data_IF_448002520399
#
_entry.id   IF_448002520399
#
_cell.length_a   1.000
_cell.length_b   1.000
_cell.length_c   1.000
_cell.angle_alpha   90.00
_cell.angle_beta   90.00
_cell.angle_gamma   90.00
#
_symmetry.space_group_name_H-M   'P 1'
#
loop_
_entity.id
_entity.type
_entity.pdbx_description
1 polymer ?
#
# COMPACT_ATOMS: atom_id res chain seq x y z
N UNK A 1 -21.65 0.71 -23.48
CA UNK A 1 -21.53 2.05 -24.05
C UNK A 1 -20.24 2.77 -23.22
N UNK A 2 -19.57 2.98 -23.79
CA UNK A 2 -18.19 3.81 -23.55
C UNK A 2 -19.46 5.43 -22.67
N UNK A 3 -18.72 5.73 -21.91
CA UNK A 3 -19.79 7.31 -20.95
C UNK A 3 -19.71 8.34 -22.85
N UNK A 4 -20.64 9.04 -22.66
CA UNK A 4 -20.49 9.95 -23.91
C UNK A 4 -18.88 11.20 -23.87
N UNK A 5 -18.54 10.94 -22.46
CA UNK A 5 -17.40 11.73 -22.55
C UNK A 5 -16.28 10.95 -23.70
N UNK A 6 -16.37 9.62 -23.47
CA UNK A 6 -15.05 8.71 -24.23
C UNK A 6 -15.89 8.77 -26.01
N UNK A 7 -17.06 9.07 -26.31
CA UNK A 7 -17.29 8.72 -27.55
C UNK A 7 -16.89 10.56 -28.41
N UNK A 8 -16.97 11.62 -27.17
CA UNK A 8 -16.74 13.17 -27.71
C UNK A 8 -15.03 13.38 -28.16
N UNK A 9 -13.94 12.39 -27.44
CA UNK A 9 -12.87 12.69 -27.70
C UNK A 9 -11.93 12.45 -29.33
N UNK A 10 -11.41 13.29 -29.95
CA UNK A 10 -11.43 13.17 -31.14
C UNK A 10 -10.09 12.33 -30.50
N UNK A 11 -9.88 10.94 -30.86
CA UNK A 11 -8.78 10.56 -30.31
C UNK A 11 -7.58 10.00 -31.41
N UNK A 12 -7.90 10.82 -32.24
CA UNK A 12 -6.13 11.29 -33.15
C UNK A 12 -4.90 12.50 -32.92
N UNK A 13 -5.76 13.10 -31.81
CA UNK A 13 -4.40 13.95 -31.31
C UNK A 13 -4.08 14.56 -30.71
N UNK A 14 -4.78 13.88 -28.86
CA UNK A 14 -4.09 14.09 -27.53
C UNK A 14 -4.72 12.97 -26.35
N UNK A 15 -4.43 11.65 -27.08
CA UNK A 15 -4.99 10.65 -25.69
C UNK A 15 -4.56 10.93 -24.52
N UNK A 16 -3.40 10.89 -23.95
CA UNK A 16 -3.22 11.45 -22.95
C UNK A 16 -4.07 12.95 -22.46
N UNK A 17 -4.92 13.50 -22.86
CA UNK A 17 -5.82 14.19 -22.19
C UNK A 17 -6.84 13.53 -22.08
N UNK A 18 -7.46 12.81 -23.28
CA UNK A 18 -8.33 12.03 -22.95
C UNK A 18 -8.28 11.08 -21.90
N UNK A 19 -7.46 10.14 -21.09
CA UNK A 19 -7.37 9.49 -20.44
C UNK A 19 -7.36 10.33 -19.37
N UNK A 20 -7.08 11.25 -18.78
CA UNK A 20 -6.95 12.39 -17.78
C UNK A 20 -8.19 12.65 -17.16
N UNK A 21 -9.10 12.93 -18.44
CA UNK A 21 -10.27 13.52 -18.16
C UNK A 21 -11.38 12.44 -17.74
N UNK A 22 -10.91 11.24 -18.38
CA UNK A 22 -11.61 9.63 -18.40
C UNK A 22 -11.54 9.41 -16.89
N UNK A 23 -10.16 9.50 -16.11
CA UNK A 23 -9.77 9.27 -15.02
C UNK A 23 -9.76 10.31 -14.04
N UNK A 24 -10.26 11.26 -14.19
CA UNK A 24 -11.17 12.21 -13.23
C UNK A 24 -12.65 11.93 -13.08
N UNK A 25 -13.45 11.23 -14.63
CA UNK A 25 -14.67 10.93 -14.35
C UNK A 25 -14.72 10.17 -13.72
N UNK A 26 -13.86 8.95 -14.02
CA UNK A 26 -13.83 7.65 -12.73
C UNK A 26 -13.65 7.90 -11.15
N UNK A 27 -12.89 9.08 -10.75
CA UNK A 27 -12.56 9.59 -9.89
C UNK A 27 -13.70 10.06 -9.23
N UNK A 28 -15.13 10.09 -10.05
CA UNK A 28 -17.01 10.66 -9.34
C UNK A 28 -17.87 9.92 -9.88
N UNK A 29 -17.49 8.73 -10.18
CA UNK A 29 -18.44 8.16 -11.09
C UNK A 29 -18.86 7.11 -10.10
N UNK A 30 -20.03 6.56 -9.59
CA UNK A 30 -20.62 5.17 -9.59
C UNK A 30 -19.55 3.96 -9.76
N UNK A 31 -19.07 3.38 -8.74
CA UNK A 31 -18.37 2.83 -8.81
C UNK A 31 -18.91 1.43 -10.15
N UNK A 32 -20.16 0.42 -10.26
CA UNK A 32 -20.63 -0.30 -11.26
C UNK A 32 -20.60 0.52 -12.83
N UNK A 33 -20.39 1.69 -12.70
CA UNK A 33 -20.13 2.45 -14.31
C UNK A 33 -18.78 2.37 -14.76
N UNK A 34 -18.01 2.85 -13.58
CA UNK A 34 -16.64 2.30 -13.57
C UNK A 34 -15.97 1.59 -14.12
N UNK A 35 -16.28 0.24 -13.38
CA UNK A 35 -16.28 -0.59 -13.96
C UNK A 35 -16.86 -1.34 -14.87
N UNK A 36 -17.66 -1.15 -15.66
CA UNK A 36 -18.42 -1.35 -17.38
C UNK A 36 -17.27 -0.67 -18.16
N UNK A 37 -17.01 0.92 -17.50
CA UNK A 37 -16.08 1.75 -18.36
C UNK A 37 -14.65 1.44 -18.76
N UNK A 38 -14.40 0.78 -17.82
CA UNK A 38 -12.81 0.10 -17.14
C UNK A 38 -12.87 -0.98 -18.60
N UNK A 39 -13.93 -2.26 -18.51
CA UNK A 39 -13.67 -3.27 -19.23
C UNK A 39 -14.21 -3.20 -20.58
N UNK A 40 -15.05 -2.39 -20.70
CA UNK A 40 -15.22 -1.77 -22.36
C UNK A 40 -13.66 -1.30 -23.07
N UNK A 41 -12.84 -0.11 -21.94
CA UNK A 41 -11.48 0.63 -22.47
C UNK A 41 -10.89 -0.60 -22.71
N UNK A 42 -10.78 -1.83 -21.75
CA UNK A 42 -9.43 -2.88 -22.29
C UNK A 42 -9.84 -3.73 -23.27
N UNK A 43 -11.16 -4.37 -23.13
CA UNK A 43 -11.59 -4.92 -24.44
C UNK A 43 -11.36 -4.25 -25.83
N UNK A 44 -11.70 -2.80 -26.02
CA UNK A 44 -11.86 -2.29 -27.37
C UNK A 44 -10.50 -2.06 -27.59
N UNK A 45 -10.16 -2.85 -29.19
CA UNK A 45 -9.05 -3.01 -29.48
C UNK A 45 -8.66 -1.50 -30.61
N UNK A 46 -9.70 -0.61 -30.92
CA UNK A 46 -9.63 1.15 -31.01
C UNK A 46 -8.56 1.91 -30.26
N UNK A 47 -8.67 1.56 -28.99
CA UNK A 47 -8.09 2.44 -27.96
C UNK A 47 -6.67 1.98 -28.02
N UNK A 48 -6.10 3.25 -28.25
CA UNK A 48 -4.37 2.63 -28.28
C UNK A 48 -3.99 2.68 -27.06
N UNK A 49 -3.01 2.20 -27.03
CA UNK A 49 -1.97 2.05 -26.23
C UNK A 49 -1.02 3.01 -25.12
N UNK A 50 -1.29 4.05 -26.02
CA UNK A 50 -1.29 5.33 -25.19
C UNK A 50 -1.77 6.12 -24.30
N UNK A 51 -3.30 5.78 -24.27
CA UNK A 51 -4.07 6.29 -23.33
C UNK A 51 -4.71 5.03 -21.83
N UNK A 52 -4.24 3.60 -22.92
CA UNK A 52 -4.32 2.71 -21.46
C UNK A 52 -3.04 2.96 -21.01
N UNK A 53 -1.64 3.19 -20.81
CA UNK A 53 -0.32 3.71 -20.62
C UNK A 53 -1.17 4.74 -19.56
N UNK A 54 -1.81 5.89 -19.78
CA UNK A 54 -1.97 6.85 -19.42
C UNK A 54 -2.88 6.93 -18.34
N UNK A 55 -3.79 5.74 -18.81
CA UNK A 55 -5.03 5.85 -17.51
C UNK A 55 -3.96 4.62 -16.46
N UNK A 56 -3.28 3.48 -16.51
CA UNK A 56 -2.41 2.59 -15.49
C UNK A 56 -1.48 3.61 -15.03
N UNK A 57 -0.83 4.86 -15.05
CA UNK A 57 -0.38 5.79 -14.34
C UNK A 57 -1.50 6.53 -13.64
N UNK A 58 -2.27 7.19 -13.87
CA UNK A 58 -3.58 7.82 -13.39
C UNK A 58 -4.16 7.50 -12.31
N UNK A 59 -4.74 5.85 -12.40
CA UNK A 59 -5.50 5.35 -11.79
C UNK A 59 -4.91 3.83 -11.51
N UNK A 60 -5.22 3.91 -9.96
CA UNK A 60 -4.43 2.44 -9.14
C UNK A 60 -4.89 1.32 -9.47
N UNK A 61 -6.65 1.55 -8.96
CA UNK A 61 -7.50 0.62 -9.32
C UNK A 61 -7.55 -0.01 -10.54
N UNK A 62 -7.33 0.86 -12.13
CA UNK A 62 -7.21 0.66 -13.34
C UNK A 62 -6.09 -0.78 -13.41
N UNK A 63 -4.93 0.08 -12.87
CA UNK A 63 -3.41 -0.34 -13.05
C UNK A 63 -3.72 -2.13 -12.29
N UNK A 64 -4.14 -2.09 -11.24
CA UNK A 64 -4.27 -3.55 -10.01
C UNK A 64 -5.44 -4.60 -10.74
N UNK A 65 -6.59 -3.93 -11.43
CA UNK A 65 -7.53 -4.72 -11.59
C UNK A 65 -7.65 -5.19 -12.76
N UNK A 66 -6.86 -4.56 -13.97
CA UNK A 66 -7.09 -4.88 -15.47
C UNK A 66 -5.73 -4.71 -15.98
N UNK A 67 -4.83 -4.01 -15.40
CA UNK A 67 -3.34 -3.99 -16.02
C UNK A 67 -2.22 -5.44 -15.07
N UNK A 68 -2.61 -5.51 -14.28
CA UNK A 68 -1.84 -6.48 -13.22
C UNK A 68 -2.80 -7.54 -13.02
N UNK A 69 -3.79 -8.02 -13.31
CA UNK A 69 -4.84 -8.99 -13.21
C UNK A 69 -5.31 -9.24 -11.63
N UNK A 70 -6.02 -8.94 -10.61
CA UNK A 70 -5.68 -8.47 -9.79
C UNK A 70 -7.48 -8.65 -9.46
N UNK A 71 -8.03 -9.32 -10.55
CA UNK A 71 -9.34 -9.54 -10.34
C UNK A 71 -10.17 -9.78 -8.90
N UNK A 72 -9.61 -10.30 -8.04
CA UNK A 72 -9.90 -10.47 -6.85
C UNK A 72 -9.75 -8.69 -5.71
N UNK A 73 -9.96 -7.90 -6.33
CA UNK A 73 -10.16 -6.54 -5.83
C UNK A 73 -11.12 -5.99 -6.47
N UNK A 74 -12.55 -6.48 -6.98
CA UNK A 74 -13.16 -5.66 -7.74
C UNK A 74 -14.17 -6.28 -6.60
N UNK A 75 -13.78 -5.19 -5.90
CA UNK A 75 -15.20 -4.70 -4.48
C UNK A 75 -15.04 -2.92 -4.80
N UNK A 76 -15.95 -2.82 -4.42
CA UNK A 76 -16.45 -0.77 -4.38
C UNK A 76 -15.57 -0.64 -2.98
N UNK A 77 -15.40 -1.08 -2.10
CA UNK A 77 -14.76 -0.70 -0.92
C UNK A 77 -13.64 -0.49 -1.32
N UNK A 78 -12.94 -1.88 -2.03
CA UNK A 78 -11.33 -0.97 -2.28
C UNK A 78 -10.67 -0.37 -3.81
N UNK A 79 -11.90 -0.08 -4.52
CA UNK A 79 -11.70 1.00 -5.25
C UNK A 79 -12.04 2.51 -4.75
N UNK A 80 -13.27 2.47 -3.58
CA UNK A 80 -12.64 4.13 -2.98
C UNK A 80 -11.69 4.06 -1.67
N UNK A 81 -10.51 2.99 -1.55
CA UNK A 81 -9.72 3.02 -0.94
C UNK A 81 -8.43 3.46 -1.81
N UNK A 82 -8.08 2.83 -3.13
CA UNK A 82 -7.46 3.20 -4.26
C UNK A 82 -7.55 4.69 -4.22
N UNK A 83 -8.84 5.17 -4.58
CA UNK A 83 -8.74 6.47 -4.88
C UNK A 83 -8.53 7.28 -3.37
N UNK A 84 -9.02 6.93 -2.33
CA UNK A 84 -8.49 7.67 -0.97
C UNK A 84 -6.76 8.29 -1.08
N UNK A 85 -5.86 6.88 -1.58
CA UNK A 85 -4.86 6.81 -1.31
C UNK A 85 -3.84 8.00 -2.22
N UNK A 86 -4.56 7.56 -3.33
CA UNK A 86 -3.92 8.48 -4.33
C UNK A 86 -4.53 10.09 -4.18
N UNK A 87 -5.02 10.61 -3.92
CA UNK A 87 -5.40 11.63 -3.38
C UNK A 87 -4.73 12.68 -2.41
N UNK A 88 -4.15 11.60 -1.90
CA UNK A 88 -3.30 11.98 -0.64
C UNK A 88 -2.07 10.69 -0.40
N UNK A 89 -0.88 11.38 -1.07
CA UNK A 89 -0.05 10.23 -1.00
C UNK A 89 1.23 10.39 -0.08
N UNK A 90 1.62 11.54 0.44
CA UNK A 90 2.28 11.75 1.37
C UNK A 90 1.77 11.69 2.87
N UNK A 91 3.03 11.32 3.67
CA UNK A 91 2.94 11.52 5.18
C UNK A 91 1.39 11.14 5.81
N UNK A 92 1.61 9.48 5.71
CA UNK A 92 -0.03 8.80 5.45
C UNK A 92 0.51 7.88 6.35
N UNK A 93 -0.27 7.31 7.56
CA UNK A 93 -0.43 6.40 8.16
C UNK A 93 -1.90 5.58 8.11
N UNK A 94 -1.85 4.46 7.14
CA UNK A 94 -3.01 3.83 6.95
C UNK A 94 -2.52 2.58 8.01
N UNK A 95 -3.63 3.00 8.68
CA UNK A 95 -4.16 1.69 9.66
C UNK A 95 -5.41 0.63 9.57
N UNK A 96 -5.09 -0.37 8.81
CA UNK A 96 -6.64 -0.98 8.14
C UNK A 96 -6.34 -2.39 8.62
N UNK A 97 -7.37 -3.07 8.68
CA UNK A 97 -8.02 -4.32 9.31
C UNK A 97 -6.79 -5.33 8.34
N UNK A 98 -6.92 -6.17 9.27
CA UNK A 98 -5.67 -7.60 8.64
C UNK A 98 -7.20 -8.06 7.13
N UNK A 99 -6.62 -8.62 6.00
CA UNK A 99 -7.15 -9.12 5.18
C UNK A 99 -8.21 -7.79 4.38
N UNK A 100 -7.77 -6.03 4.35
CA UNK A 100 -8.52 -5.48 3.71
C UNK A 100 -7.58 -4.93 2.71
N UNK A 101 -6.79 -5.58 2.19
CA UNK A 101 -5.72 -5.09 1.16
C UNK A 101 -4.81 -4.02 1.06
N UNK A 102 -4.62 -3.86 2.03
CA UNK A 102 -3.50 -2.55 2.49
C UNK A 102 -2.23 -2.44 1.63
N UNK A 103 -1.50 -3.83 1.84
CA UNK A 103 0.04 -3.80 1.44
C UNK A 103 -0.66 -4.50 -0.03
N UNK A 104 -1.39 -4.98 -0.88
CA UNK A 104 -1.95 -4.70 -2.18
C UNK A 104 -2.09 -3.51 -2.96
N UNK A 105 -2.34 -2.30 -1.98
CA UNK A 105 -2.90 -1.15 -2.92
C UNK A 105 -1.78 -0.32 -2.40
N UNK A 106 -1.12 0.02 -1.02
CA UNK A 106 -0.09 0.51 -1.05
C UNK A 106 0.81 0.09 -1.77
N UNK A 107 1.69 -1.16 -0.61
CA UNK A 107 3.20 -1.44 -1.30
C UNK A 107 3.31 -1.65 -2.52
N UNK A 108 2.62 -2.74 -2.96
CA UNK A 108 2.62 -3.29 -4.38
C UNK A 108 1.87 -2.84 -5.40
N UNK A 109 0.49 -2.16 -5.16
CA UNK A 109 0.56 -1.25 -6.79
C UNK A 109 0.52 0.22 -6.53
N UNK A 110 0.97 0.66 -5.10
CA UNK A 110 1.60 1.92 -5.23
C UNK A 110 3.22 1.78 -5.65
N UNK A 111 4.11 0.88 -5.49
CA UNK A 111 5.45 1.01 -5.65
C UNK A 111 5.31 1.15 -7.10
N UNK A 112 4.07 0.09 -7.61
CA UNK A 112 4.31 -0.04 -9.63
C UNK A 112 3.87 0.84 -10.09
N UNK A 113 3.09 2.11 -9.76
CA UNK A 113 2.48 2.94 -9.81
C UNK A 113 3.48 4.49 -10.05
N UNK A 114 4.19 4.68 -8.88
CA UNK A 114 5.76 5.39 -8.59
C UNK A 114 6.29 4.93 -9.44
N UNK A 115 6.67 4.08 -10.22
CA UNK A 115 7.82 3.61 -10.78
C UNK A 115 7.04 3.98 -12.20
N UNK A 116 5.99 3.88 -12.80
CA UNK A 116 5.53 3.76 -14.03
C UNK A 116 5.08 5.50 -14.46
N UNK A 117 5.00 6.05 -13.47
CA UNK A 117 5.20 7.60 -13.28
C UNK A 117 6.38 8.56 -13.30
N UNK A 118 7.20 7.71 -12.43
CA UNK A 118 8.62 8.25 -12.76
C UNK A 118 9.66 7.24 -12.38
N UNK A 119 10.31 6.67 -13.74
CA UNK A 119 11.19 5.67 -13.40
C UNK A 119 12.28 5.81 -13.00
N UNK A 120 12.87 6.93 -12.81
CA UNK A 120 14.12 7.76 -11.69
C UNK A 120 13.81 7.78 -10.32
N UNK A 121 12.77 7.29 -9.78
CA UNK A 121 12.53 7.16 -8.07
C UNK A 121 13.70 5.99 -7.83
N UNK A 122 13.68 6.43 -6.74
CA UNK A 122 14.21 5.85 -5.32
C UNK A 122 13.56 4.81 -4.47
N UNK A 123 13.03 3.90 -4.14
CA UNK A 123 11.86 3.17 -3.06
C UNK A 123 12.88 2.70 -1.87
N UNK A 124 12.37 2.80 -0.72
CA UNK A 124 13.16 1.73 -0.17
C UNK A 124 11.86 1.51 0.60
N UNK A 125 11.27 -0.05 0.32
CA UNK A 125 10.70 -1.01 1.38
C UNK A 125 10.67 -1.85 2.68
N UNK A 126 10.47 -0.81 3.94
CA UNK A 126 10.78 -1.40 4.94
C UNK A 126 9.75 -2.12 5.67
N UNK A 127 10.04 -3.67 6.02
CA UNK A 127 9.24 -4.02 7.36
C UNK A 127 10.14 -3.97 8.55
N UNK A 128 9.47 -5.01 9.35
CA UNK A 128 10.10 -5.44 10.73
C UNK A 128 11.41 -5.51 10.48
N UNK A 129 11.00 -6.73 9.66
CA UNK A 129 12.21 -7.31 9.09
C UNK A 129 12.79 -7.49 7.87
N UNK A 130 13.80 -7.84 7.28
CA UNK A 130 14.06 -7.83 5.94
C UNK A 130 13.61 -9.37 5.23
N UNK A 131 13.26 -9.93 6.44
CA UNK A 131 12.06 -11.53 5.91
C UNK A 131 11.10 -11.08 5.28
N UNK A 132 10.67 -10.01 5.67
CA UNK A 132 8.98 -9.69 5.73
C UNK A 132 8.90 -8.42 4.76
N UNK A 133 9.97 -7.51 4.45
CA UNK A 133 10.05 -6.73 3.40
C UNK A 133 10.37 -7.14 1.80
N UNK A 134 11.30 -8.04 1.91
CA UNK A 134 11.55 -9.20 0.89
C UNK A 134 10.67 -9.80 -0.23
N UNK A 135 10.03 -10.43 0.28
CA UNK A 135 8.50 -11.12 -0.12
C UNK A 135 7.42 -10.15 -1.19
N UNK A 136 7.37 -8.87 -1.26
CA UNK A 136 6.98 -7.36 -1.57
C UNK A 136 7.88 -6.97 -3.04
N UNK A 137 9.09 -6.83 -2.69
CA UNK A 137 10.28 -7.06 -3.58
C UNK A 137 9.96 -8.35 -4.64
N UNK A 138 9.83 -9.10 -4.19
CA UNK A 138 9.80 -10.63 -5.40
C UNK A 138 8.53 -10.63 -5.73
N UNK A 139 7.44 -10.30 -5.61
CA UNK A 139 6.20 -9.77 -5.89
C UNK A 139 6.19 -8.73 -6.89
N UNK A 140 7.30 -7.27 -6.59
CA UNK A 140 7.11 -6.85 -8.09
C UNK A 140 8.08 -7.14 -9.17
N UNK A 141 9.42 -8.09 -8.49
CA UNK A 141 10.11 -8.74 -9.61
C UNK A 141 9.10 -9.51 -10.45
N UNK A 142 8.31 -10.43 -10.04
CA UNK A 142 7.59 -11.37 -10.75
C UNK A 142 6.51 -10.30 -11.69
N UNK A 143 6.29 -9.64 -11.06
CA UNK A 143 4.83 -8.86 -12.01
C UNK A 143 5.80 -8.00 -13.29
N UNK A 144 7.00 -7.32 -13.01
CA UNK A 144 7.67 -6.81 -14.02
C UNK A 144 8.47 -8.15 -14.90
N UNK A 145 8.85 -9.22 -14.75
CA UNK A 145 9.26 -10.34 -15.43
C UNK A 145 7.98 -10.89 -16.54
N UNK A 146 7.21 -11.29 -15.77
CA UNK A 146 6.30 -12.31 -16.12
C UNK A 146 4.51 -11.12 -16.93
N UNK A 147 4.67 -9.72 -16.77
CA UNK A 147 3.51 -8.99 -17.59
C UNK A 147 3.73 -8.74 -18.80
N UNK A 148 3.44 -9.51 -19.46
CA UNK A 148 3.59 -8.90 -20.97
C UNK A 148 2.94 -7.75 -21.47
N UNK A 149 1.67 -7.23 -20.95
CA UNK A 149 0.51 -6.20 -21.50
C UNK A 149 1.51 -4.71 -20.68
N UNK A 150 1.83 -5.16 -19.14
CA UNK A 150 2.92 -3.82 -18.58
C UNK A 150 3.98 -3.79 -19.37
N UNK A 151 4.77 -4.83 -19.90
CA UNK A 151 6.18 -4.65 -20.88
C UNK A 151 5.75 -4.02 -22.32
N UNK A 152 4.51 -4.27 -23.02
CA UNK A 152 4.13 -3.64 -24.20
C UNK A 152 3.77 -2.14 -24.40
N UNK A 153 3.58 -1.47 -22.44
CA UNK A 153 2.29 -0.33 -22.22
C UNK A 153 3.85 0.30 -21.68
N UNK A 154 4.98 0.06 -21.59
CA UNK A 154 6.06 0.75 -20.59
C UNK A 154 6.88 0.25 -21.39
N UNK A 155 7.79 -0.04 -22.38
CA UNK A 155 8.45 -0.42 -22.91
C UNK A 155 10.01 0.42 -22.88
N UNK A 156 9.71 1.72 -23.01
CA UNK A 156 10.71 2.91 -21.90
C UNK A 156 10.95 2.81 -20.59
N UNK A 157 10.23 1.69 -20.16
CA UNK A 157 10.68 1.36 -18.32
C UNK A 157 10.89 0.37 -17.94
N UNK A 158 9.89 -0.83 -18.35
CA UNK A 158 10.31 -2.19 -17.86
C UNK A 158 11.47 -3.09 -19.19
N UNK A 159 11.97 -3.52 -18.68
CA UNK A 159 12.64 -4.52 -19.53
C UNK A 159 11.95 -5.65 -19.83
N UNK A 160 12.23 -6.25 -21.33
CA UNK A 160 11.89 -7.03 -22.15
C UNK A 160 12.14 -8.48 -20.83
N UNK A 161 13.52 -8.39 -20.82
CA UNK A 161 14.07 -10.12 -20.53
C UNK A 161 14.72 -8.87 -19.14
N UNK A 162 14.12 -8.84 -17.90
CA UNK A 162 14.87 -8.06 -16.75
C UNK A 162 16.23 -8.35 -16.20
N UNK A 163 16.11 -10.56 -16.00
CA UNK A 163 16.96 -10.94 -15.47
C UNK A 163 18.21 -11.12 -16.09
N UNK A 164 18.27 -10.57 -17.74
CA UNK A 164 19.34 -10.37 -18.41
C UNK A 164 20.10 -8.98 -18.61
N UNK A 165 19.15 -8.44 -18.68
CA UNK A 165 19.15 -6.86 -19.52
C UNK A 165 19.04 -5.65 -18.25
N UNK A 166 18.62 -6.17 -16.81
CA UNK A 166 18.59 -4.83 -15.61
C UNK A 166 20.30 -5.24 -14.93
N UNK A 167 20.65 -3.67 -15.06
CA UNK A 167 21.83 -3.82 -14.25
C UNK A 167 21.93 -3.86 -12.83
N UNK A 168 20.79 -4.54 -12.29
CA UNK A 168 20.47 -5.04 -10.78
C UNK A 168 19.35 -5.76 -10.78
N UNK A 169 18.51 -6.87 -10.45
CA UNK A 169 17.24 -7.54 -10.72
C UNK A 169 17.73 -8.89 -9.34
N UNK A 170 17.70 -8.53 -8.13
CA UNK A 170 18.05 -9.49 -6.87
C UNK A 170 17.07 -9.04 -5.98
N UNK A 171 16.87 -10.13 -4.80
CA UNK A 171 16.04 -9.42 -3.90
C UNK A 171 17.07 -8.95 -2.96
N UNK A 172 17.78 -9.52 -2.55
CA UNK A 172 18.99 -8.83 -1.63
C UNK A 172 19.82 -8.00 -2.03
N UNK A 173 19.37 -7.15 -3.22
CA UNK A 173 20.55 -6.05 -4.25
C UNK A 173 19.40 -4.97 -4.67
N UNK A 174 18.04 -5.23 -4.38
CA UNK A 174 17.33 -4.70 -5.28
C UNK A 174 17.24 -4.60 -6.84
N UNK A 175 16.07 -3.72 -7.31
CA UNK A 175 15.89 -3.85 -8.57
C UNK A 175 16.27 -2.63 -9.61
N UNK A 176 16.36 -2.60 -10.75
CA UNK A 176 16.74 -1.44 -11.47
C UNK A 176 15.74 -1.31 -12.80
N UNK A 177 15.14 -0.46 -13.17
CA UNK A 177 14.08 -0.59 -14.33
C UNK A 177 14.85 0.51 -15.28
N UNK A 178 14.30 0.52 -16.67
CA UNK A 178 15.13 1.43 -17.32
C UNK A 178 14.65 2.59 -17.12
N UNK A 179 15.70 3.81 -16.96
CA UNK A 179 15.46 5.10 -15.81
C UNK A 179 16.81 5.69 -16.68
N UNK A 180 16.93 7.64 -16.71
CA UNK A 180 17.68 7.91 -17.30
C UNK A 180 18.68 8.69 -16.39
N UNK A 181 18.20 8.88 -14.74
CA UNK A 181 19.21 9.11 -13.78
C UNK A 181 20.17 8.19 -13.68
N UNK A 182 21.65 8.20 -12.50
CA UNK A 182 22.18 6.79 -12.09
C UNK A 182 21.96 7.38 -10.71
N UNK A 183 21.47 7.24 -9.58
CA UNK A 183 21.58 7.50 -8.44
C UNK A 183 22.33 6.01 -7.91
N UNK A 184 22.82 6.13 -6.42
CA UNK A 184 23.51 5.21 -6.25
C UNK A 184 22.61 4.37 -5.96
N UNK A 185 21.45 4.05 -5.39
CA UNK A 185 20.31 3.91 -4.89
C UNK A 185 19.83 3.24 -6.11
N UNK A 186 19.42 1.48 -6.09
CA UNK A 186 18.10 0.67 -6.89
C UNK A 186 16.85 1.52 -7.16
N UNK A 187 16.51 1.27 -7.49
CA UNK A 187 14.64 2.08 -8.25
C UNK A 187 13.99 0.90 -6.58
N UNK A 188 13.79 0.05 -6.54
CA UNK A 188 13.24 -0.64 -5.45
C UNK A 188 14.02 -1.31 -4.62
N UNK A 189 14.51 -0.88 -3.27
CA UNK A 189 15.30 -1.98 -2.63
C UNK A 189 14.18 -2.54 -1.13
N UNK A 190 14.52 -3.59 -0.59
CA UNK A 190 13.83 -4.20 0.47
C UNK A 190 14.72 -4.04 1.77
N UNK A 191 14.22 -3.95 2.51
CA UNK A 191 14.85 -3.97 4.05
C UNK A 191 13.97 -4.27 5.06
N UNK A 192 14.83 -4.72 6.27
CA UNK A 192 14.64 -4.92 7.83
C UNK A 192 14.78 -3.57 8.69
N UNK A 193 13.43 -2.78 8.86
CA UNK A 193 13.32 -1.76 10.49
C UNK A 193 14.66 -2.37 11.40
N UNK A 194 14.30 -3.33 11.90
CA UNK A 194 15.17 -4.08 13.30
C UNK A 194 15.87 -4.70 12.79
N UNK A 195 16.14 -5.71 12.10
CA UNK A 195 17.51 -6.09 11.07
C UNK A 195 17.95 -5.61 10.32
N UNK A 196 19.21 -5.29 9.78
CA UNK A 196 19.65 -4.93 8.81
C UNK A 196 18.97 -3.85 7.68
N UNK A 197 18.76 -2.49 8.45
CA UNK A 197 18.72 -1.43 7.87
C UNK A 197 19.90 -1.07 7.20
N UNK A 198 19.73 -0.24 6.26
CA UNK A 198 20.64 -0.07 5.32
C UNK A 198 21.17 1.36 5.70
N UNK A 199 22.74 1.67 5.47
CA UNK A 199 23.43 2.98 5.69
C UNK A 199 23.85 3.12 4.48
N UNK A 200 23.40 4.83 4.41
CA UNK A 200 23.91 5.39 3.55
C UNK A 200 23.11 5.29 1.95
N UNK A 201 21.89 5.33 2.36
CA UNK A 201 20.84 5.04 1.28
C UNK A 201 19.88 6.28 1.49
N UNK A 202 19.69 6.79 0.40
CA UNK A 202 18.92 8.18 0.33
C UNK A 202 17.67 7.52 -0.72
N UNK A 203 16.35 7.29 -0.66
CA UNK A 203 15.27 7.11 -1.20
C UNK A 203 14.63 8.63 -1.02
N UNK A 204 13.70 8.35 -2.54
CA UNK A 204 12.89 9.45 -2.50
C UNK A 204 11.68 9.29 -1.76
N UNK A 205 11.20 7.76 -1.76
CA UNK A 205 9.95 7.59 -1.25
C UNK A 205 10.32 6.10 -0.20
N UNK A 206 9.98 5.94 1.18
CA UNK A 206 10.28 4.92 2.01
C UNK A 206 8.80 4.94 2.30
N UNK A 207 8.55 3.28 2.26
CA UNK A 207 7.15 2.56 2.79
C UNK A 207 7.22 1.79 3.70
N UNK A 208 6.60 1.89 4.81
CA UNK A 208 6.67 1.06 6.10
C UNK A 208 5.93 0.15 5.92
N UNK A 209 5.78 -1.01 6.30
CA UNK A 209 5.03 -1.82 5.79
C UNK A 209 4.48 -2.81 6.73
N UNK A 210 4.06 -3.06 8.03
CA UNK A 210 4.15 -3.73 9.32
C UNK A 210 5.31 -4.04 9.78
N UNK A 211 6.00 -2.56 10.15
CA UNK A 211 7.03 -2.37 11.05
C UNK A 211 6.61 -2.24 12.36
N UNK A 212 5.60 -2.49 12.66
CA UNK A 212 4.69 -2.93 14.12
C UNK A 212 3.98 -4.27 14.31
N UNK A 213 4.67 -5.25 14.83
CA UNK A 213 4.45 -6.74 14.50
C UNK A 213 4.14 -7.06 16.30
N UNK A 214 3.55 -8.12 16.69
CA UNK A 214 2.96 -8.39 17.73
C UNK A 214 4.66 -8.80 18.86
N UNK A 215 5.44 -9.36 17.91
CA UNK A 215 6.73 -9.42 18.75
C UNK A 215 7.41 -7.77 19.09
N UNK A 216 7.42 -6.84 18.34
CA UNK A 216 8.03 -5.55 18.65
C UNK A 216 7.21 -4.94 19.77
N UNK A 217 6.09 -5.62 20.07
CA UNK A 217 5.42 -4.63 21.43
C UNK A 217 5.14 -5.94 22.76
N UNK A 218 6.06 -6.98 22.73
CA UNK A 218 6.15 -7.79 23.56
C UNK A 218 6.81 -6.97 25.07
N UNK A 219 8.11 -6.54 24.70
CA UNK A 219 8.28 -5.74 26.02
C UNK A 219 8.83 -4.18 25.64
N UNK A 220 8.85 -3.18 26.64
CA UNK A 220 8.90 -2.24 26.70
C UNK A 220 9.85 -1.94 25.75
N UNK A 221 11.54 -2.55 26.44
CA UNK A 221 12.40 -2.47 25.14
C UNK A 221 12.47 -2.61 23.78
N UNK A 222 11.80 -4.06 23.65
CA UNK A 222 11.41 -3.82 22.25
C UNK A 222 10.54 -2.75 21.71
N UNK A 223 9.46 -2.01 22.05
CA UNK A 223 8.81 -0.98 21.44
C UNK A 223 9.68 0.23 21.51
N UNK A 224 10.89 0.41 21.97
CA UNK A 224 12.13 1.11 22.24
C UNK A 224 12.74 1.60 21.42
N UNK A 225 13.32 0.10 21.02
CA UNK A 225 14.26 -0.67 20.02
C UNK A 225 13.60 -0.33 18.83
N UNK A 226 12.34 -0.57 18.24
CA UNK A 226 11.54 -0.65 17.40
C UNK A 226 11.47 0.85 16.92
N UNK A 227 10.91 2.12 18.01
CA UNK A 227 10.97 3.45 17.62
C UNK A 227 11.98 3.90 17.34
N UNK A 228 13.12 3.45 17.87
CA UNK A 228 14.74 4.05 17.60
C UNK A 228 14.61 3.71 16.32
N UNK A 229 14.75 2.35 15.89
CA UNK A 229 15.01 2.11 14.31
C UNK A 229 13.89 3.19 13.43
N UNK A 230 12.72 3.23 13.67
CA UNK A 230 11.88 4.32 12.71
C UNK A 230 12.70 5.46 12.76
N UNK A 231 13.37 6.06 13.82
CA UNK A 231 13.57 7.32 13.86
C UNK A 231 15.16 7.85 13.34
N UNK A 232 16.13 6.87 13.29
CA UNK A 232 17.25 6.66 12.72
C UNK A 232 16.66 6.63 11.26
N UNK A 233 15.50 5.39 10.58
CA UNK A 233 15.34 5.52 9.32
C UNK A 233 14.71 6.73 8.61
N UNK A 234 14.56 7.98 9.14
CA UNK A 234 14.09 8.92 8.15
C UNK A 234 14.93 10.12 7.49
N UNK A 235 16.73 8.92 8.02
CA UNK A 235 17.49 9.37 7.69
C UNK A 235 17.90 8.90 6.36
N UNK A 236 16.85 8.12 6.33
CA UNK A 236 17.45 7.39 4.86
C UNK A 236 16.46 7.34 3.67
N UNK A 237 15.48 9.37 3.96
CA UNK A 237 15.11 9.98 2.97
C UNK A 237 15.88 10.81 2.08
N UNK A 238 15.76 10.90 0.97
CA UNK A 238 16.42 12.07 0.16
C UNK A 238 16.36 13.14 0.50
N UNK A 239 17.43 14.03 0.43
CA UNK A 239 18.25 15.64 0.92
C UNK A 239 16.52 16.08 0.41
N UNK A 240 15.76 16.01 -1.06
CA UNK A 240 14.80 16.95 -1.47
C UNK A 240 13.15 16.35 -0.98
N UNK A 241 12.85 16.61 -0.40
CA UNK A 241 11.41 16.31 -0.10
C UNK A 241 11.32 14.85 -0.11
N UNK A 242 11.95 13.79 0.76
CA UNK A 242 11.52 12.20 0.59
C UNK A 242 9.82 12.34 1.18
N UNK A 243 9.51 11.16 0.30
CA UNK A 243 7.95 11.04 1.32
C UNK A 243 7.77 9.78 1.59
N UNK A 244 6.78 9.82 2.56
CA UNK A 244 7.03 8.40 3.64
C UNK A 244 5.48 8.23 3.83
N UNK A 245 5.26 6.82 3.36
CA UNK A 245 3.93 6.01 3.52
C UNK A 245 4.05 4.80 4.71
N UNK A 246 3.10 4.72 5.44
CA UNK A 246 2.77 4.14 6.37
C UNK A 246 2.02 3.36 6.38
N UNK A 247 2.18 2.07 6.18
CA UNK A 247 1.10 0.86 5.85
C UNK A 247 1.02 -0.24 7.51
N UNK A 248 0.08 -0.79 8.32
CA UNK A 248 0.21 -1.52 9.44
C UNK A 248 -1.21 -1.85 10.29
N UNK A 249 -0.87 -2.12 11.28
CA UNK A 249 -2.23 -2.82 12.42
C UNK A 249 -1.93 -2.51 13.56
N UNK A 250 -2.58 -2.32 14.91
CA UNK A 250 -2.12 -1.94 15.95
C UNK A 250 -2.23 -2.83 16.57
N UNK A 251 -1.02 -2.85 17.82
CA UNK A 251 -0.77 -4.11 18.68
C UNK A 251 -0.25 -3.33 19.89
N UNK A 252 -0.22 -2.29 20.68
CA UNK A 252 -0.24 -1.29 21.56
C UNK A 252 -0.79 -0.25 21.49
N UNK A 253 -1.32 0.23 22.96
CA UNK A 253 -1.25 1.98 22.47
C UNK A 253 0.17 2.66 22.71
N UNK A 254 0.93 2.15 23.30
CA UNK A 254 2.73 2.77 22.46
C UNK A 254 3.42 2.17 21.95
N UNK A 255 2.81 1.69 21.25
CA UNK A 255 3.30 1.51 19.90
C UNK A 255 4.27 2.30 19.03
N UNK A 256 5.39 2.23 18.43
CA UNK A 256 5.86 3.19 17.34
C UNK A 256 4.36 3.89 16.36
N UNK A 257 3.37 3.13 16.22
CA UNK A 257 2.64 3.71 15.47
C UNK A 257 1.82 4.78 16.65
N UNK A 258 1.56 4.38 17.67
CA UNK A 258 1.00 5.53 18.61
C UNK A 258 2.61 6.56 18.68
N UNK A 259 3.15 6.61 18.54
CA UNK A 259 5.01 7.60 18.96
C UNK A 259 4.67 8.69 17.21
N UNK A 260 4.48 7.84 16.56
CA UNK A 260 4.34 8.87 15.12
C UNK A 260 3.05 9.75 15.08
N UNK A 261 1.73 8.84 15.34
CA UNK A 261 1.04 9.60 16.07
C UNK A 261 0.66 10.71 16.70
N UNK A 262 1.16 10.66 18.13
CA UNK A 262 1.54 11.40 19.22
C UNK A 262 2.11 12.71 18.76
N UNK A 263 3.45 12.28 17.69
CA UNK A 263 4.11 13.71 16.86
C UNK A 263 3.44 14.34 15.67
N UNK A 264 2.33 14.05 15.74
CA UNK A 264 1.45 14.53 14.70
C UNK A 264 2.38 14.67 12.82
N UNK A 265 3.38 14.23 13.14
CA UNK A 265 3.96 13.88 11.70
C UNK A 265 3.33 13.03 10.70
N UNK A 266 2.38 12.65 10.53
CA UNK A 266 1.60 11.85 9.44
C UNK A 266 -0.02 12.02 10.28
N UNK A 267 -0.66 11.93 8.80
CA UNK A 267 -2.13 11.84 9.20
C UNK A 267 -2.79 10.72 9.07
N UNK A 268 -3.59 10.18 9.96
CA UNK A 268 -3.93 8.83 9.72
C UNK A 268 -5.35 8.68 8.84
N UNK A 269 -5.45 7.57 8.48
CA UNK A 269 -6.62 6.96 7.67
C UNK A 269 -6.70 5.44 8.90
N UNK A 270 -7.52 5.40 9.36
CA UNK A 270 -8.26 4.41 10.10
C UNK A 270 -9.19 3.61 9.98
N UNK A 271 -9.19 2.74 8.88
CA UNK A 271 -10.27 1.64 8.40
C UNK A 271 -10.36 0.11 9.42
N UNK A 272 -11.15 0.29 10.16
CA UNK A 272 -11.30 -1.26 10.97
C UNK A 272 -12.24 -1.98 10.15
N UNK A 273 -12.62 -3.52 10.90
CA UNK A 273 -13.26 -4.37 9.53
C UNK A 273 -14.61 -3.73 9.93
N UNK A 274 -15.04 -3.00 10.59
CA UNK A 274 -16.45 -3.11 10.86
C UNK A 274 -16.91 -1.47 10.89
N UNK A 275 -18.18 -1.19 10.58
CA UNK A 275 -18.14 0.05 10.52
C UNK A 275 -18.12 1.12 11.90
N UNK A 276 -18.54 0.69 12.81
CA UNK A 276 -18.57 1.30 14.23
C UNK A 276 -16.99 0.66 15.53
N UNK A 277 -16.37 -0.12 14.15
CA UNK A 277 -14.76 -0.50 15.07
C UNK A 277 -15.11 -1.31 16.03
N UNK A 278 -16.34 -2.02 16.39
CA UNK A 278 -16.68 -2.82 17.54
C UNK A 278 -16.43 -4.30 17.11
N UNK A 279 -17.02 -5.55 18.05
CA UNK A 279 -17.12 -6.61 17.67
C UNK A 279 -18.64 -7.34 16.97
N UNK A 280 -19.58 -6.38 17.85
CA UNK A 280 -20.45 -6.53 17.14
C UNK A 280 -20.89 -5.54 15.79
N UNK A 281 -20.37 -5.17 15.47
CA UNK A 281 -20.27 -4.32 13.96
C UNK A 281 -20.30 -5.11 12.74
N UNK A 282 -21.28 -4.32 12.06
CA UNK A 282 -21.28 -4.72 10.32
C UNK A 282 -19.46 -4.59 9.78
N UNK A 283 -19.84 -5.77 9.04
CA UNK A 283 -18.48 -6.27 8.71
C UNK A 283 -18.47 -5.21 7.26
N UNK A 284 -17.66 -4.15 6.93
CA UNK A 284 -17.25 -3.12 5.91
C UNK A 284 -17.06 -4.10 4.56
N UNK A 285 -15.84 -5.06 4.40
CA UNK A 285 -15.29 -5.59 3.49
C UNK A 285 -15.61 -7.38 3.82
N UNK A 286 -15.61 -7.88 4.62
CA UNK A 286 -15.29 -9.19 4.78
C UNK A 286 -16.60 -9.69 4.88
N UNK A 287 -17.15 -10.78 4.11
CA UNK A 287 -18.56 -11.51 3.95
C UNK A 287 -18.90 -11.86 5.42
N UNK A 288 -20.22 -11.67 5.87
CA UNK A 288 -20.44 -12.09 7.55
C UNK A 288 -19.96 -13.56 8.25
N UNK A 289 -19.88 -14.28 7.30
CA UNK A 289 -19.82 -15.85 7.77
C UNK A 289 -18.26 -16.00 7.92
N UNK A 290 -17.54 -15.13 6.74
CA UNK A 290 -15.92 -15.08 7.27
C UNK A 290 -15.38 -14.07 8.49
N UNK A 291 -16.55 -13.06 8.77
CA UNK A 291 -16.18 -12.70 10.05
C UNK A 291 -16.24 -13.16 11.33
N UNK A 292 -17.69 -13.83 10.85
CA UNK A 292 -17.89 -14.76 12.37
C UNK A 292 -17.20 -16.05 12.88
N UNK A 293 -16.47 -16.60 11.71
CA UNK A 293 -15.21 -16.98 11.77
C UNK A 293 -14.04 -16.98 12.46
N UNK A 294 -13.74 -15.74 12.03
CA UNK A 294 -12.56 -14.88 12.90
C UNK A 294 -12.61 -14.78 14.32
N UNK A 295 -13.78 -14.35 15.04
CA UNK A 295 -14.33 -14.07 15.94
C UNK A 295 -14.31 -15.57 16.68
N UNK A 296 -14.67 -16.56 16.40
CA UNK A 296 -15.02 -17.76 16.96
C UNK A 296 -13.13 -18.72 17.15
N UNK A 297 -12.65 -18.02 15.94
CA UNK A 297 -10.43 -18.68 15.72
C UNK A 297 -9.62 -18.35 16.63
N UNK A 298 -9.98 -16.74 16.37
CA UNK A 298 -9.26 -15.52 16.91
C UNK A 298 -9.39 -15.35 18.35
N UNK A 299 -8.27 -14.96 19.15
CA UNK A 299 -8.62 -14.21 21.35
C UNK A 299 -8.88 -12.60 20.47
N UNK A 300 -9.57 -12.53 21.29
CA UNK A 300 -10.33 -11.15 21.70
C UNK A 300 -9.91 -9.90 20.87
N UNK A 301 -8.43 -9.82 22.57
CA UNK A 301 -7.12 -9.13 22.10
C UNK A 301 -6.90 -9.38 20.63
N UNK A 302 -6.35 -10.38 20.20
CA UNK A 302 -5.76 -10.48 18.41
C UNK A 302 -6.90 -9.69 17.65
N UNK A 303 -8.81 -10.06 17.89
CA UNK A 303 -9.14 -9.30 17.04
C UNK A 303 -9.24 -7.55 17.24
N UNK A 304 -9.35 -7.33 18.08
CA UNK A 304 -9.09 -6.10 18.33
C UNK A 304 -8.15 -5.33 18.13
N UNK A 305 -6.54 -5.78 18.68
CA UNK A 305 -5.94 -5.42 17.61
C UNK A 305 -5.48 -5.51 16.25
N UNK A 306 -5.58 -6.51 15.52
CA UNK A 306 -5.98 -6.84 14.16
C UNK A 306 -6.82 -6.50 13.24
N UNK A 307 -7.82 -6.18 13.74
CA UNK A 307 -9.12 -6.43 12.86
C UNK A 307 -9.88 -4.62 13.23
N UNK A 308 -10.04 -4.28 14.91
CA UNK A 308 -10.81 -2.83 15.24
C UNK A 308 -9.62 -2.30 15.54
N UNK A 309 -8.23 -2.53 14.99
CA UNK A 309 -7.09 -1.61 15.06
C UNK A 309 -7.07 -1.02 16.55
N UNK A 310 -7.82 -1.51 17.62
CA UNK A 310 -7.88 -1.08 19.40
C UNK A 310 -7.45 -1.67 19.99
N UNK A 311 -6.18 -2.07 20.51
CA UNK A 311 -5.94 -2.96 21.09
C UNK A 311 -5.80 -2.90 22.67
N UNK A 312 -7.12 -1.57 22.99
CA UNK A 312 -7.59 -1.74 25.12
C UNK A 312 -8.77 -2.90 24.85
N UNK A 313 -9.66 -3.25 23.50
CA UNK A 313 -10.78 -3.92 23.55
C UNK A 313 -11.00 -5.04 23.86
N UNK A 314 -9.61 -5.69 24.34
CA UNK A 314 -9.57 -6.75 24.47
C UNK A 314 -10.22 -6.98 25.73
N UNK A 315 -11.02 -8.10 26.46
CA UNK A 315 -10.96 -8.35 28.12
C UNK A 315 -9.64 -9.04 28.45
N UNK A 316 -9.15 -9.16 28.27
CA UNK A 316 -7.99 -9.88 29.07
C UNK A 316 -6.78 -8.39 29.30
N UNK A 317 -7.18 -7.42 29.75
CA UNK A 317 -6.49 -6.47 30.87
C UNK A 317 -6.53 -7.45 31.91
N UNK A 318 -5.17 -7.25 32.35
CA UNK A 318 -4.27 -8.09 33.51
C UNK A 318 -5.11 -7.70 34.69
N UNK A 319 -5.86 -5.94 34.70
CA UNK A 319 -6.40 -5.66 35.78
C UNK A 319 -7.56 -4.92 35.46
N UNK A 320 -8.74 -5.72 36.14
CA UNK A 320 -9.98 -5.13 35.69
C UNK A 320 -10.34 -4.19 36.90
N UNK A 321 -10.51 -3.28 36.73
CA UNK A 321 -11.36 -1.82 37.46
C UNK A 321 -12.05 -2.13 38.73
N UNK A 322 -12.52 -3.46 38.27
CA UNK A 322 -13.75 -4.09 39.44
C UNK A 322 -12.58 -5.00 40.65
N UNK A 323 -11.10 -4.92 40.57
CA UNK A 323 -10.60 -5.17 40.92
C UNK A 323 -9.56 -4.26 42.17
N UNK A 324 -10.05 -3.03 41.91
CA UNK A 324 -9.31 -2.40 42.61
C UNK A 324 -9.82 -2.06 44.11
N UNK A 325 -9.18 -2.70 44.99
CA UNK A 325 -10.12 -2.67 46.44
C UNK A 325 -9.24 -0.97 47.12
N UNK A 326 -10.43 -0.52 47.13
CA UNK A 326 -9.70 0.95 47.89
C UNK A 326 -9.58 0.41 49.79
N UNK A 327 -8.30 0.80 49.73
CA UNK A 327 -7.89 1.04 51.47
C UNK A 327 -8.36 1.85 52.51
N UNK A 328 -9.43 1.67 52.70
CA UNK A 328 -9.49 2.24 53.96
C UNK A 328 -8.26 2.98 55.05
N UNK A 329 -7.78 3.85 55.23
CA UNK A 329 -6.85 4.12 55.91
C UNK A 329 -7.23 4.67 57.40
#
# INVERSE_FOLDING_TARGET
>A
MLPAIAKDVDYKNDNSDAAKKFAEWAHTAPFERVIEAYADCHRDPNIDDHFIRTLGQLDRYYLGVFLCNRHDMLHPWIYERCREVEGDRDSRLDLWARFHYKSSIITFLGTIQEIILNPDITIGLLSFSARQAKPFLRQIMQEFDGNEKLKQLYPDILWDKPRLQAPKWAENEGICVIRKANPKEQTVEAHGLVDGQPTGRHFDLIIYDDVVVQESVSTPEQIKKTTTQWELSLNLGSTYRPRFQYAGTRYSYGDTYGTILQRAAVKPRIHPATVDGTMEGEPIFLEKERWEEIKKTTSTYTVACQQLLNPIAGSDIAFKEEWWQEWEV
#
